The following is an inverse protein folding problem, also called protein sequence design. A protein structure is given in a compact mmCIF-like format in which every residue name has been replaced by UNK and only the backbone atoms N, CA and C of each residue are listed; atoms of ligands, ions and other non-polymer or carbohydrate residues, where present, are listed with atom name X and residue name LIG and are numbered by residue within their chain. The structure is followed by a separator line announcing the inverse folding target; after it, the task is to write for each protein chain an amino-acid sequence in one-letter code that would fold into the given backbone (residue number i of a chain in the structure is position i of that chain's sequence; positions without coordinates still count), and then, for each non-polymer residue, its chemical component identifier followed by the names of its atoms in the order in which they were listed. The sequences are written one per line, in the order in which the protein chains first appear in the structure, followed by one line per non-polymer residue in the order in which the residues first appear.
data_IF_486495515482
#
_entry.id   IF_486495515482
#
_cell.length_a   1.000
_cell.length_b   1.000
_cell.length_c   1.000
_cell.angle_alpha   90.00
_cell.angle_beta   90.00
_cell.angle_gamma   90.00
#
_symmetry.space_group_name_H-M   'P 1'
#
loop_
_entity.id
_entity.type
_entity.pdbx_description
1 polymer ?
#
# COMPACT_ATOMS: atom_id res chain seq x y z
N UNK A 1 -35.24 -11.28 -5.09
CA UNK A 1 -35.00 -10.68 -6.76
C UNK A 1 -33.37 -11.28 -6.61
N UNK A 2 -33.08 -12.59 -7.11
CA UNK A 2 -32.05 -12.80 -7.40
C UNK A 2 -30.94 -12.29 -8.77
N UNK A 3 -30.09 -11.31 -8.23
CA UNK A 3 -29.30 -10.57 -8.94
C UNK A 3 -28.70 -11.83 -10.18
N UNK A 4 -28.94 -11.69 -10.98
CA UNK A 4 -28.32 -12.12 -12.61
C UNK A 4 -26.65 -11.88 -12.37
N UNK A 5 -26.13 -13.02 -12.02
CA UNK A 5 -24.62 -12.79 -11.30
C UNK A 5 -23.54 -12.72 -12.84
N UNK A 6 -23.92 -12.72 -13.92
CA UNK A 6 -23.68 -12.53 -15.04
C UNK A 6 -22.58 -11.11 -15.12
N UNK A 7 -23.72 -9.68 -15.02
CA UNK A 7 -23.41 -8.76 -14.73
C UNK A 7 -22.21 -7.64 -13.53
N UNK A 8 -21.58 -7.44 -14.79
CA UNK A 8 -20.97 -6.60 -13.84
C UNK A 8 -21.10 -5.53 -13.06
N UNK A 9 -21.46 -5.84 -11.28
CA UNK A 9 -21.88 -4.72 -10.20
C UNK A 9 -21.38 -3.43 -10.39
N UNK A 10 -19.98 -3.11 -11.05
CA UNK A 10 -20.01 -1.58 -10.80
C UNK A 10 -19.79 -0.60 -12.47
N UNK A 11 -20.34 -1.41 -13.49
CA UNK A 11 -21.03 -0.69 -14.34
C UNK A 11 -22.37 -0.18 -14.46
N UNK A 12 -23.28 -0.48 -13.37
CA UNK A 12 -24.44 -0.27 -13.02
C UNK A 12 -24.09 1.34 -12.86
N UNK A 13 -23.43 1.56 -11.72
CA UNK A 13 -23.23 3.54 -11.43
C UNK A 13 -23.29 3.91 -12.53
N UNK A 14 -21.96 3.52 -13.29
CA UNK A 14 -21.54 4.11 -14.42
C UNK A 14 -22.70 4.56 -15.60
N UNK A 15 -22.87 3.02 -15.54
CA UNK A 15 -24.12 3.92 -16.73
C UNK A 15 -25.56 4.98 -16.49
N UNK A 16 -25.14 4.55 -14.81
CA UNK A 16 -26.73 5.48 -14.55
C UNK A 16 -25.64 6.88 -14.40
N UNK A 17 -24.99 7.06 -14.23
CA UNK A 17 -24.52 8.23 -14.46
C UNK A 17 -23.88 8.91 -15.63
N UNK A 18 -24.02 7.80 -17.14
CA UNK A 18 -23.85 8.30 -18.58
C UNK A 18 -22.15 8.13 -18.58
N UNK A 19 -21.12 7.84 -17.55
CA UNK A 19 -19.65 8.44 -17.45
C UNK A 19 -19.53 9.46 -16.80
N UNK A 20 -20.27 10.14 -16.71
CA UNK A 20 -20.33 11.38 -16.28
C UNK A 20 -19.50 11.91 -14.58
N UNK A 21 -17.95 11.82 -14.78
CA UNK A 21 -17.32 11.87 -13.66
C UNK A 21 -18.14 12.49 -12.30
N UNK A 22 -18.64 14.15 -12.62
CA UNK A 22 -18.95 14.98 -11.70
C UNK A 22 -20.89 14.00 -11.18
N UNK A 23 -21.11 13.74 -11.65
CA UNK A 23 -22.44 12.65 -11.15
C UNK A 23 -22.23 11.62 -10.64
N UNK A 24 -20.93 10.97 -10.79
CA UNK A 24 -20.31 9.24 -10.22
C UNK A 24 -19.65 10.09 -8.91
N UNK A 25 -18.98 10.78 -8.73
CA UNK A 25 -18.01 11.91 -7.52
C UNK A 25 -19.75 12.32 -6.49
N UNK A 26 -21.13 12.99 -6.82
CA UNK A 26 -21.76 13.16 -6.28
C UNK A 26 -22.62 11.73 -5.33
N UNK A 27 -22.68 10.46 -6.38
CA UNK A 27 -22.80 9.58 -5.62
C UNK A 27 -22.28 8.87 -4.39
N UNK A 28 -21.08 9.33 -4.96
CA UNK A 28 -19.70 8.75 -3.36
C UNK A 28 -19.85 9.69 -2.05
N UNK A 29 -20.11 11.18 -2.65
CA UNK A 29 -20.58 12.36 -1.63
C UNK A 29 -21.70 12.15 -0.78
N UNK A 30 -22.66 11.29 -1.69
CA UNK A 30 -24.08 11.09 -0.62
C UNK A 30 -24.04 10.00 -0.15
N UNK A 31 -23.06 8.53 -0.66
CA UNK A 31 -23.17 7.89 0.14
C UNK A 31 -22.80 7.95 1.21
N UNK A 32 -21.25 8.65 1.73
CA UNK A 32 -20.30 9.36 2.72
C UNK A 32 -21.19 10.03 3.32
N UNK A 33 -21.66 10.78 3.28
CA UNK A 33 -22.43 11.74 3.93
C UNK A 33 -24.02 11.41 4.52
N UNK A 34 -24.79 10.17 3.48
CA UNK A 34 -25.58 9.90 4.40
C UNK A 34 -25.64 8.79 5.62
N UNK A 35 -23.86 8.29 5.24
CA UNK A 35 -23.76 6.67 5.87
C UNK A 35 -23.28 7.93 7.15
N UNK A 36 -22.42 9.09 7.16
CA UNK A 36 -21.75 9.58 8.60
C UNK A 36 -23.01 9.79 8.94
N UNK A 37 -23.83 10.94 8.86
CA UNK A 37 -25.11 11.11 9.29
C UNK A 37 -26.18 10.10 10.27
N UNK A 38 -26.17 9.12 9.40
CA UNK A 38 -26.84 7.91 10.01
C UNK A 38 -26.04 7.43 11.26
N UNK A 39 -24.59 7.13 11.03
CA UNK A 39 -23.66 6.62 12.19
C UNK A 39 -23.61 7.62 13.08
N UNK A 40 -23.50 8.68 13.32
CA UNK A 40 -23.73 9.85 13.99
C UNK A 40 -25.12 9.88 14.94
N UNK A 41 -26.18 9.71 14.21
CA UNK A 41 -27.62 9.60 14.72
C UNK A 41 -27.51 8.61 15.47
N UNK A 42 -27.14 6.90 15.52
CA UNK A 42 -27.17 6.01 16.00
C UNK A 42 -25.94 6.07 17.24
N UNK A 43 -24.96 7.03 17.08
CA UNK A 43 -23.89 6.67 18.11
C UNK A 43 -24.55 7.79 19.12
N UNK A 44 -25.01 8.90 18.98
CA UNK A 44 -25.47 9.75 19.94
C UNK A 44 -26.91 9.54 20.26
N UNK A 45 -27.53 7.94 20.01
CA UNK A 45 -28.73 7.46 20.40
C UNK A 45 -28.60 7.38 21.89
N UNK A 46 -29.54 7.17 22.93
CA UNK A 46 -29.87 6.65 24.14
C UNK A 46 -30.07 5.12 23.96
N UNK A 47 -30.22 4.62 22.58
CA UNK A 47 -30.24 3.16 22.23
C UNK A 47 -28.68 2.82 22.22
N UNK A 48 -27.88 3.87 22.44
CA UNK A 48 -26.58 2.82 21.83
C UNK A 48 -26.14 2.07 22.74
N UNK A 49 -25.96 0.87 21.94
CA UNK A 49 -25.31 -0.52 23.08
C UNK A 49 -24.08 -0.78 23.16
N UNK A 50 -23.07 0.86 22.66
CA UNK A 50 -21.68 0.20 22.67
C UNK A 50 -21.06 -0.16 21.26
N UNK A 51 -19.87 0.02 21.19
CA UNK A 51 -18.98 -0.31 20.23
C UNK A 51 -18.91 -1.75 19.41
N UNK A 52 -18.83 -1.77 18.56
CA UNK A 52 -18.63 -3.06 18.03
C UNK A 52 -17.50 -3.65 17.77
N UNK A 53 -16.71 -4.72 18.69
CA UNK A 53 -15.73 -4.56 19.27
C UNK A 53 -14.88 -5.53 18.32
N UNK A 54 -14.23 -5.86 17.58
CA UNK A 54 -13.41 -6.56 16.86
C UNK A 54 -12.45 -7.74 17.33
N UNK A 55 -13.32 -8.98 18.26
CA UNK A 55 -12.22 -9.53 18.80
C UNK A 55 -11.46 -10.48 17.97
N UNK A 56 -11.29 -10.39 17.17
CA UNK A 56 -9.93 -10.91 16.15
C UNK A 56 -8.97 -9.92 16.46
N UNK A 57 -8.93 -9.01 15.60
CA UNK A 57 -7.95 -7.63 16.08
C UNK A 57 -7.76 -8.01 17.56
N UNK A 58 -8.74 -7.44 18.32
CA UNK A 58 -8.31 -7.48 20.16
C UNK A 58 -7.59 -8.88 20.42
N UNK A 59 -7.85 -9.74 19.78
CA UNK A 59 -6.77 -11.16 20.59
C UNK A 59 -5.36 -11.17 20.23
N UNK A 60 -4.99 -10.37 18.82
CA UNK A 60 -4.17 -9.96 17.93
C UNK A 60 -3.05 -9.24 18.65
N UNK A 61 -3.88 -8.17 19.09
CA UNK A 61 -3.49 -6.72 19.52
C UNK A 61 -2.93 -7.59 21.03
N UNK A 62 -3.59 -8.20 22.21
CA UNK A 62 -2.95 -8.58 23.05
C UNK A 62 -1.79 -9.27 23.46
N UNK A 63 -2.18 -10.38 22.25
CA UNK A 63 -0.59 -11.27 21.41
C UNK A 63 0.67 -10.76 21.30
N UNK A 64 0.24 -9.09 20.98
CA UNK A 64 1.71 -8.34 20.64
C UNK A 64 2.30 -7.60 21.57
N UNK A 65 0.92 -6.62 22.19
CA UNK A 65 1.59 -5.70 23.36
C UNK A 65 1.63 -6.40 25.03
N UNK A 66 0.76 -7.49 25.10
CA UNK A 66 1.14 -8.51 26.60
C UNK A 66 2.31 -9.38 25.93
N UNK A 67 3.99 -9.62 26.80
CA UNK A 67 4.74 -10.35 26.51
C UNK A 67 3.89 -12.20 27.13
N UNK A 68 3.59 -12.31 26.27
CA UNK A 68 3.02 -14.30 26.47
C UNK A 68 3.98 -14.75 27.73
N UNK A 69 3.24 -15.26 28.88
CA UNK A 69 3.38 -16.28 29.62
C UNK A 69 3.92 -17.69 28.90
N UNK A 70 5.36 -18.24 29.07
CA UNK A 70 5.59 -19.25 28.71
C UNK A 70 4.55 -20.31 28.14
N UNK A 71 4.06 -21.15 27.09
CA UNK A 71 3.62 -21.80 27.27
C UNK A 71 1.81 -21.93 26.02
N UNK A 72 1.19 -20.41 25.88
CA UNK A 72 0.46 -20.53 25.03
C UNK A 72 0.60 -20.59 23.53
N UNK A 73 -0.63 -21.59 22.69
CA UNK A 73 -0.73 -21.18 21.38
C UNK A 73 -0.85 -19.79 20.55
N UNK A 74 0.11 -18.98 19.88
CA UNK A 74 -0.73 -17.84 19.16
C UNK A 74 -1.81 -18.11 18.52
N UNK A 75 -3.11 -16.96 18.84
CA UNK A 75 -3.92 -17.17 17.99
C UNK A 75 -3.35 -16.55 16.89
N UNK A 76 -4.42 -17.28 16.01
CA UNK A 76 -4.46 -17.23 14.39
C UNK A 76 -5.90 -17.02 13.85
N UNK A 77 -5.87 -15.73 13.00
CA UNK A 77 -6.93 -15.19 12.18
C UNK A 77 -7.41 -16.25 11.05
N UNK A 78 -8.44 -16.80 11.40
CA UNK A 78 -8.80 -18.02 10.35
C UNK A 78 -9.16 -17.19 9.15
N UNK A 79 -9.75 -16.01 8.91
CA UNK A 79 -10.68 -15.63 8.01
C UNK A 79 -9.61 -15.06 6.79
N UNK A 80 -9.54 -16.08 5.74
CA UNK A 80 -8.45 -15.55 5.04
C UNK A 80 -9.22 -15.12 3.96
N UNK A 81 -8.58 -13.71 2.99
CA UNK A 81 -9.32 -13.00 2.06
C UNK A 81 -8.07 -13.34 0.77
N UNK A 82 -8.68 -12.83 -0.31
CA UNK A 82 -7.87 -12.08 -1.54
C UNK A 82 -8.58 -11.07 -2.24
N UNK A 83 -7.65 -9.94 -2.05
CA UNK A 83 -7.96 -8.48 -2.66
C UNK A 83 -6.60 -7.94 -3.54
N UNK A 84 -7.64 -7.32 -4.28
CA UNK A 84 -6.08 -5.96 -4.60
C UNK A 84 -6.46 -5.13 -4.01
N UNK A 85 -5.21 -4.67 -3.65
CA UNK A 85 -5.56 -3.45 -2.26
C UNK A 85 -4.28 -1.96 -3.38
N UNK A 86 -4.72 -0.73 -2.92
CA UNK A 86 -3.67 0.35 -3.42
C UNK A 86 -3.03 0.74 -2.20
N UNK A 87 -1.77 1.23 -2.57
CA UNK A 87 -1.37 1.56 -0.73
C UNK A 87 -1.20 3.10 -0.84
N UNK A 88 -1.48 4.27 0.07
CA UNK A 88 -1.58 5.36 0.19
C UNK A 88 0.14 5.57 -0.16
N UNK A 89 -0.16 6.58 -0.41
CA UNK A 89 1.75 7.69 -0.69
C UNK A 89 1.83 8.10 0.68
N UNK A 90 2.90 8.57 0.38
CA UNK A 90 3.44 9.49 1.95
C UNK A 90 2.79 10.32 2.46
N UNK A 91 2.82 10.87 1.83
CA UNK A 91 1.18 12.56 2.35
C UNK A 91 0.75 11.94 2.87
N UNK A 92 -0.42 10.71 2.23
CA UNK A 92 -1.82 10.57 2.61
C UNK A 92 -1.23 9.99 3.93
N UNK A 93 -0.29 9.06 4.05
CA UNK A 93 -0.25 8.60 4.86
C UNK A 93 0.12 9.61 6.68
N UNK A 94 1.00 10.46 6.23
CA UNK A 94 1.15 12.27 6.69
C UNK A 94 0.04 12.52 7.17
N UNK A 95 -1.23 12.68 6.67
CA UNK A 95 -2.50 13.05 6.89
C UNK A 95 -2.75 11.90 7.97
N UNK A 96 -3.57 10.97 7.53
CA UNK A 96 -3.72 9.92 8.66
C UNK A 96 -2.82 9.82 9.77
N UNK A 97 -1.77 9.67 9.82
CA UNK A 97 -0.76 9.92 11.16
C UNK A 97 -1.43 11.14 11.86
N UNK A 98 -1.62 12.27 11.11
CA UNK A 98 -2.35 13.68 12.05
C UNK A 98 -3.49 13.74 12.91
N UNK A 99 -4.68 12.81 12.20
CA UNK A 99 -5.71 12.44 12.18
C UNK A 99 -6.20 11.39 13.46
N UNK A 100 -5.15 10.07 13.10
CA UNK A 100 -4.91 9.50 14.29
C UNK A 100 -4.62 10.35 15.61
N UNK A 101 -3.54 10.98 15.38
CA UNK A 101 -3.04 11.83 16.71
C UNK A 101 -4.30 12.16 17.51
N UNK A 102 -4.70 13.57 16.66
CA UNK A 102 -6.15 13.85 17.25
C UNK A 102 -7.55 13.34 17.81
N UNK A 103 -7.85 12.07 17.36
CA UNK A 103 -8.37 10.55 17.55
C UNK A 103 -7.97 10.57 18.92
N UNK A 104 -6.70 10.01 19.05
CA UNK A 104 -6.04 9.24 20.29
C UNK A 104 -6.04 10.02 21.47
N UNK A 105 -6.35 11.74 21.07
CA UNK A 105 -6.22 12.82 22.29
C UNK A 105 -7.63 12.54 23.07
N UNK A 106 -8.48 12.22 22.55
CA UNK A 106 -10.02 11.75 22.93
C UNK A 106 -9.72 10.12 23.80
N UNK A 107 -9.57 9.69 22.17
CA UNK A 107 -9.87 8.20 22.83
C UNK A 107 -8.49 7.16 22.72
N UNK A 108 -7.76 7.32 23.90
CA UNK A 108 -6.30 6.64 23.99
C UNK A 108 -6.30 4.83 24.11
N UNK A 109 -7.49 4.55 24.03
CA UNK A 109 -7.57 3.30 23.58
C UNK A 109 -7.85 2.61 22.36
N UNK A 110 -8.46 3.38 21.76
CA UNK A 110 -8.69 3.01 20.07
C UNK A 110 -7.20 2.29 19.48
N UNK A 111 -7.84 1.21 18.70
CA UNK A 111 -6.60 0.33 17.91
C UNK A 111 -6.69 1.54 16.98
N UNK A 112 -5.18 2.29 16.85
CA UNK A 112 -5.09 2.99 15.61
C UNK A 112 -4.02 1.86 14.38
N UNK A 113 -4.32 2.20 12.98
CA UNK A 113 -3.90 1.54 11.48
C UNK A 113 -2.62 1.70 11.64
N UNK A 114 -1.25 0.86 11.94
CA UNK A 114 0.33 1.34 11.68
C UNK A 114 0.26 1.79 10.08
N UNK A 115 0.66 2.59 9.66
CA UNK A 115 1.62 3.03 8.52
C UNK A 115 1.40 1.81 7.35
N UNK A 116 2.02 0.45 7.47
CA UNK A 116 2.44 -0.16 6.70
C UNK A 116 1.28 -0.93 6.39
N UNK A 117 -0.28 -1.14 7.49
CA UNK A 117 -1.10 -1.66 6.83
C UNK A 117 -2.32 -0.86 6.62
N UNK A 118 -2.09 0.69 6.33
CA UNK A 118 -2.91 1.68 5.76
C UNK A 118 -3.33 1.17 4.23
N UNK A 119 -4.18 1.48 3.88
CA UNK A 119 -4.39 0.17 2.37
C UNK A 119 -5.82 0.87 2.32
N UNK A 120 -6.45 1.14 0.70
CA UNK A 120 -7.48 0.76 0.14
C UNK A 120 -7.93 -0.32 -0.58
N UNK A 121 -9.25 -1.31 -0.43
CA UNK A 121 -9.31 -2.26 -1.10
C UNK A 121 -10.29 -1.89 -2.17
N UNK A 122 -9.27 -1.84 -3.71
CA UNK A 122 -10.20 -1.56 -5.05
C UNK A 122 -11.19 -2.69 -5.37
N UNK A 123 -10.72 -4.00 -5.25
CA UNK A 123 -11.72 -4.83 -5.51
C UNK A 123 -11.43 -6.39 -4.59
N UNK A 124 -12.34 -6.92 -3.80
CA UNK A 124 -12.48 -7.69 -3.02
C UNK A 124 -12.97 -9.44 -3.70
N UNK A 125 -11.97 -10.40 -3.92
CA UNK A 125 -12.14 -11.16 -5.19
C UNK A 125 -12.97 -12.62 -4.32
N UNK A 126 -12.45 -12.98 -2.63
CA UNK A 126 -13.07 -13.55 -2.09
C UNK A 126 -12.87 -13.10 -0.79
N UNK A 127 -13.27 -13.20 0.71
CA UNK A 127 -13.73 -12.78 1.76
C UNK A 127 -13.80 -14.18 2.53
N UNK A 128 -13.15 -14.03 3.56
CA UNK A 128 -13.47 -14.97 4.77
C UNK A 128 -13.51 -16.41 4.13
N UNK A 129 -12.57 -16.97 4.20
CA UNK A 129 -12.01 -18.61 3.35
C UNK A 129 -11.49 -19.67 3.68
N UNK A 130 -10.81 -20.50 3.57
CA UNK A 130 -10.30 -22.16 3.87
C UNK A 130 -9.01 -20.88 3.31
N UNK A 131 -8.05 -21.34 3.95
CA UNK A 131 -6.78 -21.23 3.00
C UNK A 131 -6.66 -21.82 1.87
N UNK A 132 -7.03 -23.02 1.46
CA UNK A 132 -7.01 -24.39 0.48
C UNK A 132 -7.86 -23.40 -0.87
N UNK A 133 -9.13 -22.71 -0.32
CA UNK A 133 -9.86 -22.32 -1.08
C UNK A 133 -9.42 -21.30 -2.34
N UNK A 134 -8.23 -20.11 -1.05
CA UNK A 134 -7.92 -18.94 -1.11
C UNK A 134 -6.67 -19.40 -2.31
N UNK A 135 -5.88 -20.83 -2.00
CA UNK A 135 -5.04 -20.85 -2.72
C UNK A 135 -5.15 -21.33 -4.22
N UNK A 136 -6.58 -21.93 -4.53
CA UNK A 136 -6.95 -22.40 -5.29
C UNK A 136 -7.12 -21.30 -6.31
N UNK A 137 -8.07 -19.76 -5.92
CA UNK A 137 -8.18 -18.69 -6.76
C UNK A 137 -6.88 -18.12 -7.08
N UNK A 138 -5.84 -18.51 -6.23
CA UNK A 138 -4.44 -17.84 -6.40
C UNK A 138 -3.76 -18.38 -7.52
N UNK A 139 -3.93 -19.72 -7.68
CA UNK A 139 -3.43 -20.91 -8.75
C UNK A 139 -4.16 -20.04 -10.11
N UNK A 140 -5.35 -20.24 -10.06
CA UNK A 140 -6.18 -20.29 -11.00
C UNK A 140 -5.81 -18.83 -11.48
N UNK A 141 -5.51 -17.50 -11.30
CA UNK A 141 -5.04 -16.43 -11.79
C UNK A 141 -4.14 -16.34 -12.11
N UNK A 142 -3.09 -17.11 -11.61
CA UNK A 142 -1.65 -16.99 -12.02
C UNK A 142 -1.33 -17.78 -12.84
N UNK A 143 -2.43 -18.86 -13.22
CA UNK A 143 -2.17 -19.70 -14.46
C UNK A 143 -2.82 -18.85 -16.03
N UNK A 144 -3.93 -18.04 -15.58
CA UNK A 144 -4.31 -16.94 -16.53
C UNK A 144 -3.60 -16.16 -17.18
N UNK A 145 -2.49 -15.57 -16.08
CA UNK A 145 -1.50 -14.75 -16.38
C UNK A 145 -1.79 -13.22 -15.91
N UNK A 146 -3.30 -12.93 -16.08
CA UNK A 146 -3.86 -11.97 -15.87
C UNK A 146 -3.65 -11.04 -14.35
N UNK A 147 -2.95 -11.60 -13.13
CA UNK A 147 -2.64 -10.85 -12.56
C UNK A 147 -1.40 -9.81 -12.70
N UNK A 148 -0.71 -10.33 -13.55
CA UNK A 148 0.81 -8.74 -14.17
C UNK A 148 -0.16 -7.54 -14.62
N UNK A 149 -0.95 -8.11 -15.64
CA UNK A 149 -1.85 -6.61 -15.77
C UNK A 149 -2.77 -5.83 -14.93
N UNK A 150 -3.67 -6.52 -14.30
CA UNK A 150 -4.16 -6.31 -13.34
C UNK A 150 -3.42 -5.80 -12.30
N UNK A 151 -2.16 -6.11 -11.77
CA UNK A 151 -1.25 -5.07 -10.42
C UNK A 151 -0.67 -3.88 -11.35
N UNK A 152 -0.73 -4.00 -12.63
CA UNK A 152 -0.01 -2.76 -13.41
C UNK A 152 -1.43 -1.96 -14.00
N UNK A 153 -2.43 -2.00 -13.79
CA UNK A 153 -3.34 -1.60 -14.82
C UNK A 153 -3.43 -0.04 -14.15
N UNK A 154 -3.18 0.51 -13.44
CA UNK A 154 -2.98 1.78 -12.79
C UNK A 154 -1.68 2.56 -13.03
N UNK A 155 -0.62 2.14 -13.73
CA UNK A 155 0.39 2.70 -14.67
C UNK A 155 -0.43 3.46 -16.01
N UNK A 156 -1.38 2.62 -16.37
CA UNK A 156 -1.84 3.37 -17.49
C UNK A 156 -3.32 4.26 -17.10
N UNK A 157 -4.20 3.91 -16.09
CA UNK A 157 -5.29 3.95 -15.95
C UNK A 157 -5.28 4.69 -14.13
N UNK A 158 -5.11 6.21 -14.20
CA UNK A 158 -4.52 6.72 -13.18
C UNK A 158 -5.48 7.51 -12.35
N UNK A 159 -6.64 6.95 -12.15
CA UNK A 159 -7.99 7.34 -11.31
C UNK A 159 -7.20 8.00 -9.99
N UNK A 160 -8.24 9.21 -10.02
CA UNK A 160 -7.31 10.37 -8.90
C UNK A 160 -8.56 10.51 -7.51
N UNK A 161 -8.21 10.04 -6.78
CA UNK A 161 -9.12 10.79 -5.34
C UNK A 161 -8.74 12.11 -4.67
N UNK A 162 -9.94 12.68 -4.42
CA UNK A 162 -10.06 14.18 -3.74
C UNK A 162 -10.59 14.14 -2.40
N UNK A 163 -10.90 15.48 -2.00
CA UNK A 163 -11.56 16.23 -0.66
C UNK A 163 -11.92 14.90 0.28
N UNK A 164 -10.77 14.09 1.11
CA UNK A 164 -10.92 13.56 2.20
C UNK A 164 -12.02 14.35 3.21
N UNK A 165 -12.40 12.49 3.97
CA UNK A 165 -12.84 13.15 5.17
C UNK A 165 -13.15 11.77 5.97
N UNK A 166 -12.84 12.23 7.34
CA UNK A 166 -12.89 10.59 7.90
C UNK A 166 -14.76 10.66 8.60
N UNK A 167 -14.77 9.27 8.13
CA UNK A 167 -16.18 8.47 7.96
C UNK A 167 -16.14 7.43 9.16
N UNK A 168 -17.25 7.35 10.13
CA UNK A 168 -16.96 6.43 11.38
C UNK A 168 -18.52 6.02 11.53
N UNK A 169 -18.17 4.61 11.88
CA UNK A 169 -19.53 3.82 12.91
C UNK A 169 -19.23 3.52 14.23
N UNK A 170 -20.01 2.74 14.60
CA UNK A 170 -19.65 1.42 16.19
C UNK A 170 -18.23 0.64 16.18
N UNK A 171 -17.76 0.48 14.69
CA UNK A 171 -17.57 -0.63 14.84
C UNK A 171 -15.43 0.08 14.14
N UNK A 172 -15.74 0.80 13.60
CA UNK A 172 -14.42 1.62 13.01
C UNK A 172 -14.21 3.04 12.24
N UNK A 173 -13.29 3.71 12.17
CA UNK A 173 -12.85 4.94 11.59
C UNK A 173 -12.18 4.66 10.43
N UNK A 174 -12.88 5.49 9.38
CA UNK A 174 -12.01 5.14 7.87
C UNK A 174 -11.12 6.79 7.18
N UNK A 175 -10.62 6.82 6.48
CA UNK A 175 -10.46 8.27 5.78
C UNK A 175 -10.88 7.90 4.42
N UNK A 176 -12.31 8.57 4.14
CA UNK A 176 -12.79 8.26 2.67
C UNK A 176 -12.62 9.50 2.08
N UNK A 177 -12.34 9.28 0.78
CA UNK A 177 -12.51 10.67 -0.56
C UNK A 177 -13.37 9.62 -1.64
N UNK A 178 -13.53 10.64 -2.42
CA UNK A 178 -14.39 11.00 -3.41
C UNK A 178 -13.48 10.45 -4.83
N UNK A 179 -14.08 10.25 -6.03
CA UNK A 179 -13.15 10.09 -7.27
C UNK A 179 -13.09 11.61 -8.10
N UNK A 180 -12.18 12.15 -7.84
CA UNK A 180 -11.67 13.64 -8.77
C UNK A 180 -12.85 13.70 -9.64
N UNK A 181 -13.40 15.08 -10.39
CA UNK A 181 -14.20 15.18 -11.36
C UNK A 181 -13.71 16.72 -12.13
N UNK A 182 -12.51 16.69 -12.21
CA UNK A 182 -11.97 18.14 -13.19
C UNK A 182 -11.72 19.26 -12.31
N UNK A 183 -11.40 18.95 -10.58
CA UNK A 183 -11.01 19.89 -9.83
C UNK A 183 -9.29 20.46 -9.91
N UNK A 184 -9.06 21.27 -10.18
CA UNK A 184 -8.00 22.04 -9.75
C UNK A 184 -6.75 21.23 -9.33
N UNK A 185 -5.83 20.87 -9.92
CA UNK A 185 -4.69 20.16 -9.09
C UNK A 185 -3.61 20.90 -9.19
N UNK A 186 -2.53 20.37 -8.19
CA UNK A 186 -1.13 21.22 -8.07
C UNK A 186 -0.33 20.75 -9.13
N UNK A 187 -0.40 19.34 -9.31
CA UNK A 187 -0.10 18.90 -10.54
C UNK A 187 -0.33 19.02 -11.85
N UNK A 188 0.76 18.58 -12.70
CA UNK A 188 0.37 19.30 -14.83
C UNK A 188 -0.39 17.72 -15.14
N UNK A 189 -1.52 17.48 -14.63
CA UNK A 189 -3.03 17.10 -15.00
C UNK A 189 -4.43 17.92 -15.50
N UNK A 190 -4.94 17.49 -16.59
CA UNK A 190 -6.06 18.39 -17.05
C UNK A 190 -7.52 17.39 -16.25
N UNK A 191 -8.41 18.33 -16.75
CA UNK A 191 -9.82 17.66 -16.30
C UNK A 191 -10.07 16.68 -17.06
N UNK A 192 -9.80 16.18 -18.04
CA UNK A 192 -9.77 15.25 -19.12
C UNK A 192 -9.33 14.06 -18.33
N UNK A 193 -8.05 13.85 -17.75
CA UNK A 193 -7.72 12.85 -17.02
C UNK A 193 -8.83 12.61 -15.82
N UNK A 194 -9.56 12.91 -15.63
CA UNK A 194 -10.86 12.67 -14.42
C UNK A 194 -11.83 11.77 -14.95
N UNK A 195 -11.85 11.79 -16.37
CA UNK A 195 -12.82 11.03 -17.25
C UNK A 195 -13.19 9.42 -16.20
N UNK A 196 -11.68 8.99 -16.41
CA UNK A 196 -11.04 8.22 -15.97
C UNK A 196 -11.18 7.96 -13.96
N UNK A 197 -12.44 7.76 -13.62
CA UNK A 197 -12.73 7.84 -12.01
C UNK A 197 -12.23 6.77 -11.57
N UNK A 198 -12.33 6.59 -10.47
CA UNK A 198 -11.87 5.24 -9.59
C UNK A 198 -12.81 4.29 -9.79
N UNK A 199 -14.51 4.69 -9.88
CA UNK A 199 -15.27 3.66 -9.72
C UNK A 199 -14.83 2.83 -11.34
N UNK A 200 -14.51 3.48 -12.48
CA UNK A 200 -13.67 2.71 -13.64
C UNK A 200 -13.08 1.71 -13.31
N UNK A 201 -11.87 2.26 -12.76
CA UNK A 201 -10.76 1.17 -12.37
C UNK A 201 -11.68 0.17 -11.23
N UNK A 202 -12.67 0.19 -10.63
CA UNK A 202 -13.17 -0.88 -9.76
C UNK A 202 -13.91 -2.42 -10.94
N UNK A 203 -14.89 -1.52 -11.77
CA UNK A 203 -15.31 -2.12 -12.81
C UNK A 203 -14.07 -2.88 -13.81
N UNK A 204 -13.13 -1.97 -14.08
CA UNK A 204 -12.25 -2.94 -15.29
C UNK A 204 -11.29 -3.66 -14.32
N UNK A 205 -11.11 -3.26 -13.13
CA UNK A 205 -10.42 -5.13 -12.30
C UNK A 205 -11.62 -6.03 -12.06
N UNK A 206 -12.71 -5.62 -12.19
CA UNK A 206 -13.70 -6.79 -11.75
C UNK A 206 -13.48 -7.52 -13.10
N UNK A 207 -14.13 -6.91 -14.46
CA UNK A 207 -14.02 -7.77 -15.07
C UNK A 207 -12.88 -8.06 -15.86
N UNK A 208 -11.42 -7.63 -15.39
CA UNK A 208 -10.21 -8.77 -15.89
C UNK A 208 -10.86 -10.03 -14.94
N UNK A 209 -10.59 -9.80 -13.78
CA UNK A 209 -10.55 -11.10 -12.56
C UNK A 209 -11.98 -11.80 -13.50
N UNK A 210 -13.07 -11.31 -13.73
CA UNK A 210 -14.41 -12.03 -14.02
C UNK A 210 -13.80 -13.15 -15.76
N UNK A 211 -12.96 -12.43 -16.18
CA UNK A 211 -12.87 -12.49 -17.53
C UNK A 211 -11.70 -13.88 -17.08
N UNK A 212 -11.52 -14.93 -15.82
CA UNK A 212 -10.75 -15.62 -15.33
C UNK A 212 -11.79 -16.78 -15.33
N UNK A 213 -13.32 -16.31 -15.85
CA UNK A 213 -14.17 -17.36 -15.26
C UNK A 213 -13.96 -17.74 -13.70
N UNK A 214 -13.51 -16.79 -12.82
CA UNK A 214 -13.77 -16.51 -11.69
C UNK A 214 -15.01 -16.42 -11.04
N UNK A 215 -15.83 -16.85 -10.34
CA UNK A 215 -16.87 -16.28 -9.51
C UNK A 215 -16.55 -15.00 -8.60
N UNK A 216 -16.72 -14.08 -8.97
CA UNK A 216 -16.96 -12.66 -7.60
C UNK A 216 -17.87 -12.23 -6.95
N UNK A 217 -18.11 -12.28 -5.76
CA UNK A 217 -18.92 -11.95 -4.69
C UNK A 217 -18.50 -10.84 -3.85
N UNK A 218 -18.05 -9.91 -4.22
CA UNK A 218 -17.52 -8.75 -3.45
C UNK A 218 -18.49 -8.24 -2.25
N UNK A 219 -18.36 -8.05 -1.50
CA UNK A 219 -19.42 -7.38 0.04
C UNK A 219 -19.48 -6.20 -0.34
N UNK A 220 -18.33 -4.99 -1.09
CA UNK A 220 -18.38 -3.79 -1.02
C UNK A 220 -18.87 -3.40 -2.10
N UNK A 221 -19.78 -2.94 -3.00
CA UNK A 221 -20.77 -3.19 -3.97
C UNK A 221 -20.64 -1.35 -3.59
N UNK A 222 -21.20 -0.64 -3.14
CA UNK A 222 -21.36 0.78 -2.61
C UNK A 222 -20.27 1.14 -3.07
N UNK A 223 -20.62 2.47 -3.70
CA UNK A 223 -19.54 3.27 -3.88
C UNK A 223 -18.80 4.33 -2.56
N UNK A 224 -17.40 3.69 -2.41
CA UNK A 224 -16.61 3.83 -1.87
C UNK A 224 -15.16 4.00 -2.03
N UNK A 225 -14.26 4.46 -1.00
CA UNK A 225 -13.19 4.74 -1.56
C UNK A 225 -12.63 5.18 0.08
N UNK A 226 -12.27 4.04 0.89
CA UNK A 226 -11.37 4.55 2.09
C UNK A 226 -11.05 3.77 2.59
N UNK A 227 -9.65 3.85 3.58
CA UNK A 227 -8.51 3.42 4.12
C UNK A 227 -9.05 3.56 5.86
N UNK A 228 -9.08 2.31 6.52
CA UNK A 228 -9.22 2.23 7.74
C UNK A 228 -8.00 2.85 8.74
N UNK A 229 -8.54 3.91 9.47
CA UNK A 229 -7.74 4.38 10.23
C UNK A 229 -7.68 3.80 11.93
N UNK A 230 -8.70 3.20 12.56
CA UNK A 230 -8.81 3.27 13.34
C UNK A 230 -10.11 2.22 13.20
N UNK A 231 -10.31 1.19 15.13
CA UNK A 231 -11.00 0.25 15.02
C UNK A 231 -10.99 0.57 16.68
N UNK A 232 -12.56 0.42 17.04
CA UNK A 232 -12.53 -0.29 17.94
C UNK A 232 -12.48 -1.62 18.87
N UNK A 233 -11.38 -2.09 19.64
CA UNK A 233 -10.57 -3.13 20.18
C UNK A 233 -10.93 -3.38 21.61
N UNK A 234 -11.87 -2.27 22.15
CA UNK A 234 -12.16 -2.65 24.13
C UNK A 234 -13.57 -1.42 24.15
N UNK A 235 -14.27 -1.43 24.60
CA UNK A 235 -15.42 -0.73 25.04
C UNK A 235 -14.41 0.36 26.84
N UNK A 236 -13.13 -0.12 26.89
CA UNK A 236 -12.16 0.59 28.11
C UNK A 236 -12.05 2.14 27.38
N UNK A 237 -12.54 3.03 28.37
CA UNK A 237 -12.79 4.17 28.78
C UNK A 237 -14.09 4.88 27.74
N UNK A 238 -15.33 4.30 27.82
CA UNK A 238 -16.70 4.90 27.56
C UNK A 238 -17.59 3.45 28.04
N UNK A 239 -17.19 2.34 28.52
CA UNK A 239 -18.04 1.99 29.80
C UNK A 239 -18.23 2.29 31.14
N UNK A 240 -19.21 2.19 31.59
CA UNK A 240 -19.31 3.05 32.88
C UNK A 240 -19.24 2.11 34.38
N UNK A 241 -18.93 2.01 34.80
CA UNK A 241 -19.00 0.92 36.17
C UNK A 241 -20.34 0.30 36.41
N UNK A 242 -21.42 1.08 36.25
CA UNK A 242 -22.46 1.00 36.27
C UNK A 242 -23.67 0.21 35.20
N UNK A 243 -24.44 -0.35 35.92
CA UNK A 243 -25.30 -1.49 34.98
C UNK A 243 -26.77 -0.25 35.22
N UNK A 244 -27.32 -0.61 33.46
CA UNK A 244 -28.45 -0.56 33.54
C UNK A 244 -29.52 -1.41 33.89
N UNK A 245 -30.81 -0.48 34.29
CA UNK A 245 -31.86 -1.51 34.80
C UNK A 245 -32.08 -2.80 34.36
N UNK A 246 -31.88 -3.03 33.29
CA UNK A 246 -31.51 -4.39 32.30
C UNK A 246 -30.58 -5.38 32.93
N UNK A 247 -29.58 -4.85 33.59
CA UNK A 247 -28.47 -5.54 34.15
C UNK A 247 -27.37 -5.29 32.79
N UNK A 248 -27.70 -4.51 31.73
CA UNK A 248 -26.91 -4.51 30.72
C UNK A 248 -25.40 -3.34 31.21
N UNK A 249 -24.51 -3.41 30.23
CA UNK A 249 -23.60 -1.99 30.47
C UNK A 249 -23.86 -1.06 30.46
N UNK A 250 -23.68 0.03 31.07
CA UNK A 250 -24.15 1.59 30.53
C UNK A 250 -22.90 2.25 30.42
N UNK A 251 -23.26 3.08 28.95
CA UNK A 251 -21.49 3.93 28.35
C UNK A 251 -22.11 5.01 28.80
N UNK A 252 -21.33 6.09 28.83
CA UNK A 252 -20.32 7.49 28.87
C UNK A 252 -21.16 8.23 27.86
N UNK A 253 -22.06 8.93 27.51
CA UNK A 253 -22.65 8.64 26.12
C UNK A 253 -22.27 10.65 25.94
N UNK A 254 -21.63 11.05 27.34
CA UNK A 254 -21.13 12.56 26.80
C UNK A 254 -19.70 12.18 26.20
N UNK A 255 -18.64 11.37 26.94
CA UNK A 255 -17.22 10.87 25.62
C UNK A 255 -17.79 10.33 24.33
N UNK A 256 -18.78 9.43 24.27
CA UNK A 256 -19.44 8.97 22.76
C UNK A 256 -19.58 10.53 21.96
N UNK A 257 -20.58 11.15 22.42
CA UNK A 257 -20.54 13.20 21.83
C UNK A 257 -19.26 13.58 21.89
N UNK A 258 -18.21 13.50 22.92
CA UNK A 258 -16.99 14.22 22.69
C UNK A 258 -16.27 13.60 21.46
N UNK A 259 -16.42 12.29 21.27
CA UNK A 259 -15.55 11.44 20.22
C UNK A 259 -16.09 12.21 18.89
N UNK A 260 -17.43 12.17 18.43
CA UNK A 260 -18.18 12.41 17.47
C UNK A 260 -17.68 13.82 17.14
N UNK A 261 -18.18 14.95 18.05
CA UNK A 261 -18.00 16.22 17.98
C UNK A 261 -16.02 15.88 17.34
N UNK A 262 -15.46 15.89 17.91
CA UNK A 262 -13.55 15.99 17.82
C UNK A 262 -13.66 15.54 16.18
N UNK A 263 -14.16 14.49 16.35
CA UNK A 263 -14.64 13.73 14.33
C UNK A 263 -15.18 14.63 13.24
N UNK A 264 -16.19 15.68 13.88
CA UNK A 264 -16.69 16.37 12.99
C UNK A 264 -15.64 18.02 12.82
N UNK A 265 -15.08 18.03 14.04
CA UNK A 265 -13.93 19.39 13.58
C UNK A 265 -13.16 18.98 12.91
N UNK A 266 -12.54 17.57 12.93
CA UNK A 266 -11.53 17.47 12.06
C UNK A 266 -11.74 17.57 10.96
N UNK A 267 -12.67 16.68 10.16
CA UNK A 267 -13.85 17.07 9.45
C UNK A 267 -13.62 18.82 8.37
N UNK A 268 -14.16 19.28 9.49
CA UNK A 268 -14.24 20.81 9.22
C UNK A 268 -12.90 20.97 8.90
N UNK A 269 -12.16 20.96 9.64
CA UNK A 269 -10.62 20.99 9.28
C UNK A 269 -9.35 20.89 8.08
N UNK A 270 -10.19 19.27 8.00
CA UNK A 270 -10.06 18.92 6.62
C UNK A 270 -10.37 19.59 5.55
N UNK A 271 -11.62 19.71 5.26
CA UNK A 271 -12.41 20.54 4.70
C UNK A 271 -11.67 21.89 4.20
N UNK A 272 -11.88 22.87 5.28
CA UNK A 272 -11.07 24.31 5.26
C UNK A 272 -9.53 24.13 4.73
N UNK A 273 -8.94 23.05 5.24
CA UNK A 273 -7.20 23.18 4.68
C UNK A 273 -7.15 22.65 3.31
N UNK A 274 -7.96 21.56 2.74
CA UNK A 274 -7.50 20.69 1.93
C UNK A 274 -8.21 20.65 0.39
N UNK A 275 -9.85 20.86 0.95
CA UNK A 275 -10.73 20.79 -0.48
C UNK A 275 -10.57 22.07 -1.11
N UNK A 276 -10.87 22.08 -2.53
CA UNK A 276 -10.64 22.89 -3.46
C UNK A 276 -11.73 24.37 -2.84
N UNK A 277 -11.67 25.44 -3.57
CA UNK A 277 -12.00 26.66 -2.94
C UNK A 277 -12.39 27.92 -4.30
N UNK A 278 -12.83 28.89 -3.83
CA UNK A 278 -13.45 29.59 -4.80
C UNK A 278 -11.78 30.23 -5.70
N UNK A 279 -11.10 30.04 -5.31
CA UNK A 279 -9.58 30.61 -5.38
C UNK A 279 -8.36 29.65 -5.21
N UNK A 280 -8.75 28.25 -4.57
CA UNK A 280 -7.96 27.49 -4.31
C UNK A 280 -8.32 26.31 -5.10
N UNK A 281 -7.09 25.50 -5.44
CA UNK A 281 -6.56 24.16 -5.96
C UNK A 281 -6.59 22.83 -4.66
N UNK A 282 -7.03 22.27 -5.01
CA UNK A 282 -6.98 21.00 -4.42
C UNK A 282 -5.30 20.83 -3.95
N UNK A 283 -4.97 20.87 -2.63
CA UNK A 283 -3.64 20.43 -2.32
C UNK A 283 -3.22 19.26 -1.95
N UNK A 284 -2.05 18.94 -2.90
CA UNK A 284 -1.29 18.02 -3.43
C UNK A 284 -1.15 16.95 -1.85
N UNK A 285 -0.76 17.71 -0.85
CA UNK A 285 -1.16 17.05 0.27
C UNK A 285 -2.59 15.73 0.78
N UNK A 286 -3.32 16.09 0.09
CA UNK A 286 -4.77 15.93 0.63
C UNK A 286 -5.33 14.81 -1.08
N UNK A 287 -4.28 14.66 -1.86
CA UNK A 287 -5.00 14.18 -3.77
C UNK A 287 -4.17 12.81 -3.37
N UNK A 288 -4.89 12.35 -4.16
CA UNK A 288 -4.40 10.25 -4.16
C UNK A 288 -4.29 10.22 -5.14
N UNK A 289 -3.35 9.61 -6.13
CA UNK A 289 -3.09 8.48 -7.56
C UNK A 289 -3.29 7.38 -7.07
N UNK A 290 -4.73 6.67 -7.33
CA UNK A 290 -4.08 5.60 -6.67
C UNK A 290 -3.41 4.58 -7.71
N UNK A 291 -2.59 3.93 -6.90
CA UNK A 291 -0.98 2.89 -7.72
C UNK A 291 0.03 4.09 -8.41
N UNK A 292 0.29 4.98 -7.65
CA UNK A 292 1.02 5.77 -7.99
C UNK A 292 2.64 5.51 -8.09
N UNK A 293 2.85 4.87 -7.08
CA UNK A 293 4.22 4.34 -6.51
C UNK A 293 4.23 2.95 -7.00
N UNK A 294 3.15 1.93 -6.24
CA UNK A 294 4.03 0.70 -7.21
C UNK A 294 2.80 0.29 -7.56
N UNK A 295 1.65 0.71 -8.19
CA UNK A 295 0.43 0.09 -8.56
C UNK A 295 -0.30 -1.00 -7.75
N UNK A 296 -1.13 -1.99 -7.99
CA UNK A 296 -1.61 -2.71 -6.90
C UNK A 296 -1.15 -3.51 -6.50
N UNK A 297 -1.44 -4.05 -5.44
CA UNK A 297 -0.55 -5.40 -4.86
C UNK A 297 -1.97 -6.53 -4.69
N UNK A 298 -1.67 -7.72 -5.13
CA UNK A 298 -2.95 -8.89 -5.08
C UNK A 298 -2.23 -9.30 -3.28
N UNK A 299 -3.10 -9.54 -2.58
CA UNK A 299 -2.84 -9.96 -1.37
C UNK A 299 -3.37 -10.94 -0.56
N UNK A 300 -2.89 -12.07 -0.17
CA UNK A 300 -3.60 -13.07 0.19
C UNK A 300 -3.62 -13.57 1.20
N UNK A 301 -4.51 -13.91 2.38
CA UNK A 301 -4.51 -14.24 3.56
C UNK A 301 -4.94 -13.70 4.93
N UNK A 302 -4.74 -13.87 6.16
CA UNK A 302 -6.18 -12.92 7.17
C UNK A 302 -5.80 -11.88 6.72
N UNK A 303 -6.85 -11.10 7.61
CA UNK A 303 -7.30 -9.87 7.22
C UNK A 303 -6.26 -8.76 7.57
N UNK A 304 -5.77 -7.62 6.61
CA UNK A 304 -4.29 -6.41 6.72
C UNK A 304 -4.28 -6.47 7.78
N UNK A 305 -5.12 -5.91 8.41
CA UNK A 305 -5.12 -5.56 10.08
C UNK A 305 -4.30 -6.47 11.13
N UNK A 306 -4.56 -7.84 10.53
CA UNK A 306 -4.19 -8.57 11.56
C UNK A 306 -2.53 -9.52 11.06
N UNK A 307 -1.90 -8.49 10.45
CA UNK A 307 -0.55 -9.19 10.11
C UNK A 307 0.76 -8.76 11.11
N UNK A 308 1.23 -10.38 11.20
CA UNK A 308 2.72 -10.06 12.24
C UNK A 308 3.69 -9.76 10.86
N UNK A 309 4.45 -8.57 11.46
CA UNK A 309 5.56 -8.37 10.68
C UNK A 309 6.94 -9.12 9.78
N UNK A 310 7.07 -10.57 10.53
CA UNK A 310 7.46 -11.70 9.70
C UNK A 310 6.40 -12.36 8.60
N UNK A 311 5.11 -12.13 8.12
CA UNK A 311 4.73 -12.67 7.63
C UNK A 311 5.06 -12.32 5.58
N UNK A 312 6.35 -12.54 5.40
CA UNK A 312 7.00 -12.53 3.85
C UNK A 312 6.01 -13.33 2.65
N UNK A 313 5.45 -14.15 3.51
CA UNK A 313 4.61 -15.57 2.71
C UNK A 313 3.80 -15.24 1.85
N UNK A 314 2.83 -14.47 2.27
CA UNK A 314 1.43 -14.03 2.11
C UNK A 314 1.24 -12.50 0.99
N UNK A 315 2.40 -11.97 0.63
CA UNK A 315 2.18 -10.90 -0.45
C UNK A 315 2.75 -11.83 -1.96
N UNK A 316 1.91 -11.57 -2.86
CA UNK A 316 2.41 -12.49 -4.16
C UNK A 316 2.62 -11.53 -5.08
N UNK A 317 2.41 -9.70 -4.71
CA UNK A 317 3.38 -9.11 -5.08
C UNK A 317 4.80 -9.02 -5.09
N UNK A 318 5.19 -9.66 -3.79
CA UNK A 318 6.76 -10.05 -3.69
C UNK A 318 7.08 -11.18 -3.89
N UNK A 319 6.35 -12.05 -4.91
CA UNK A 319 6.59 -13.26 -5.39
C UNK A 319 6.99 -12.67 -6.82
N UNK A 320 7.76 -11.40 -6.90
CA UNK A 320 8.90 -10.92 -8.09
C UNK A 320 9.89 -12.14 -7.99
N UNK A 321 9.34 -13.68 -8.36
CA UNK A 321 10.13 -14.89 -8.63
C UNK A 321 11.26 -15.02 -8.23
N UNK A 322 11.61 -15.63 -7.36
CA UNK A 322 12.31 -16.33 -6.67
C UNK A 322 12.27 -18.37 -7.69
N UNK A 323 12.32 -18.03 -9.06
CA UNK A 323 12.33 -19.27 -9.28
C UNK A 323 13.11 -20.46 -8.80
N UNK A 324 12.67 -21.37 -8.27
CA UNK A 324 13.33 -22.47 -7.94
C UNK A 324 11.97 -23.53 -7.95
N UNK A 325 11.91 -24.45 -8.92
CA UNK A 325 11.78 -25.71 -9.27
C UNK A 325 12.18 -25.95 -11.00
N UNK A 326 12.96 -26.73 -11.29
CA UNK A 326 13.28 -27.59 -12.85
C UNK A 326 11.53 -28.22 -13.23
N UNK A 327 11.64 -27.93 -14.38
CA UNK A 327 11.44 -29.01 -15.24
C UNK A 327 11.13 -28.26 -16.53
N UNK A 328 11.85 -28.27 -17.50
CA UNK A 328 11.63 -28.28 -18.86
C UNK A 328 10.66 -27.18 -19.71
N UNK A 329 11.36 -25.64 -20.12
CA UNK A 329 11.71 -25.29 -21.35
C UNK A 329 12.52 -23.89 -21.25
N UNK A 330 13.10 -23.95 -22.50
CA UNK A 330 14.43 -22.96 -22.53
C UNK A 330 14.10 -21.32 -23.12
N UNK A 331 13.42 -20.91 -22.39
CA UNK A 331 13.02 -19.23 -22.73
C UNK A 331 12.49 -18.16 -22.00
N UNK A 332 12.82 -18.66 -20.49
CA UNK A 332 12.21 -17.94 -19.48
C UNK A 332 12.95 -16.28 -19.40
N UNK A 333 13.26 -15.73 -20.28
CA UNK A 333 14.08 -14.32 -20.17
C UNK A 333 14.21 -14.00 -18.21
N UNK A 334 15.71 -14.43 -17.61
CA UNK A 334 15.80 -13.66 -17.08
C UNK A 334 16.24 -12.68 -17.35
N UNK A 335 15.54 -11.51 -16.71
CA UNK A 335 15.77 -9.71 -17.42
C UNK A 335 17.43 -9.25 -16.94
N UNK A 336 18.08 -9.62 -17.99
CA UNK A 336 19.32 -9.47 -18.10
C UNK A 336 19.71 -8.14 -18.02
N UNK A 337 20.45 -7.24 -17.33
CA UNK A 337 20.72 -5.93 -17.19
C UNK A 337 22.00 -5.81 -18.29
N UNK A 338 21.87 -4.93 -19.30
CA UNK A 338 22.84 -4.74 -19.63
C UNK A 338 23.07 -3.65 -20.42
N UNK A 339 24.58 -3.16 -20.01
CA UNK A 339 24.74 -1.17 -20.02
C UNK A 339 25.63 -0.82 -20.76
N UNK A 340 25.42 -0.57 -21.92
CA UNK A 340 26.65 -0.12 -23.15
C UNK A 340 28.06 0.23 -22.43
N UNK A 341 29.14 -0.25 -23.12
CA UNK A 341 30.51 -0.04 -22.44
C UNK A 341 30.85 1.87 -22.61
N UNK A 342 30.05 2.21 -23.43
CA UNK A 342 30.10 4.07 -24.05
C UNK A 342 29.14 4.73 -23.35
N UNK A 343 28.60 5.95 -22.47
CA UNK A 343 27.59 6.52 -22.66
C UNK A 343 28.17 8.05 -22.47
N UNK A 344 26.68 9.06 -23.35
CA UNK A 344 27.04 10.75 -22.94
C UNK A 344 26.32 10.98 -21.75
N UNK A 345 27.24 11.74 -21.71
CA UNK A 345 26.15 12.35 -19.88
C UNK A 345 27.59 13.24 -19.44
N UNK A 346 26.94 14.06 -18.56
CA UNK A 346 27.25 15.27 -18.06
C UNK A 346 28.59 15.31 -17.20
N UNK A 347 29.64 15.56 -17.59
CA UNK A 347 31.16 16.12 -16.83
C UNK A 347 31.08 17.30 -16.14
N UNK A 348 31.13 17.00 -14.80
CA UNK A 348 31.21 17.93 -13.38
C UNK A 348 32.78 18.41 -13.83
N UNK A 349 34.09 18.02 -14.42
CA UNK A 349 35.20 18.65 -14.54
C UNK A 349 34.94 20.05 -15.23
N UNK A 350 36.14 20.79 -14.19
CA UNK A 350 36.21 22.06 -14.83
C UNK A 350 36.72 23.02 -16.01
N UNK A 351 36.94 21.44 -16.45
CA UNK A 351 37.74 21.64 -18.20
C UNK A 351 36.88 21.40 -19.22
N UNK A 352 35.14 20.13 -18.60
CA UNK A 352 34.56 19.82 -19.55
C UNK A 352 32.72 21.00 -19.42
N UNK A 353 32.35 21.08 -18.37
CA UNK A 353 31.32 21.07 -17.68
C UNK A 353 30.07 20.81 -18.78
N UNK A 354 30.06 20.13 -19.54
CA UNK A 354 28.99 20.02 -20.54
C UNK A 354 29.15 18.32 -20.80
N UNK A 355 28.07 17.73 -21.73
CA UNK A 355 27.86 16.21 -21.95
C UNK A 355 29.25 15.62 -22.78
N UNK A 356 29.69 14.66 -22.04
CA UNK A 356 31.04 14.49 -22.86
C UNK A 356 30.96 12.75 -22.82
N UNK A 357 31.11 12.19 -24.12
CA UNK A 357 31.32 10.80 -24.30
C UNK A 357 32.07 10.25 -22.92
N UNK A 358 31.43 9.08 -22.15
CA UNK A 358 32.46 8.25 -21.03
C UNK A 358 32.29 7.06 -21.22
N UNK A 359 33.43 6.08 -20.72
CA UNK A 359 33.88 5.42 -21.14
C UNK A 359 33.26 4.36 -19.66
N UNK A 360 32.14 3.47 -19.61
CA UNK A 360 31.84 2.63 -18.61
C UNK A 360 32.81 1.24 -18.53
N UNK A 361 32.52 1.70 -17.18
CA UNK A 361 33.24 0.22 -16.01
C UNK A 361 33.12 -0.37 -15.03
N UNK A 362 32.38 -1.66 -14.61
CA UNK A 362 32.17 -1.99 -13.26
C UNK A 362 33.41 -1.24 -12.00
N UNK A 363 32.87 -0.58 -11.13
CA UNK A 363 33.27 -0.64 -9.72
C UNK A 363 33.84 -1.76 -9.63
N UNK A 364 35.08 -2.05 -9.33
CA UNK A 364 35.79 -3.23 -8.41
C UNK A 364 36.36 -2.38 -6.74
N UNK A 365 35.77 -2.64 -5.24
CA UNK A 365 36.68 -2.26 -4.41
C UNK A 365 38.14 -3.15 -4.32
N UNK A 366 38.69 -1.91 -4.15
CA UNK A 366 40.02 -2.13 -4.35
C UNK A 366 40.64 -2.92 -2.85
N UNK A 367 41.90 -3.97 -2.57
CA UNK A 367 42.38 -4.30 -1.59
C UNK A 367 42.57 -3.41 0.07
N UNK A 368 42.08 -3.36 0.82
CA UNK A 368 41.79 -3.05 1.80
C UNK A 368 43.33 -2.46 2.45
N UNK A 369 43.44 -1.00 2.84
CA UNK A 369 45.00 -0.58 3.11
C UNK A 369 45.38 -1.21 4.75
N UNK A 370 46.48 -1.57 5.33
CA UNK A 370 46.60 -2.16 6.38
C UNK A 370 46.65 -0.56 7.02
N UNK A 371 47.15 0.28 6.90
CA UNK A 371 47.26 1.53 7.54
C UNK A 371 46.68 2.36 7.93
N UNK A 372 45.49 2.19 7.41
CA UNK A 372 43.73 3.26 7.85
C UNK A 372 43.94 3.04 9.06
N UNK A 373 43.72 3.97 9.67
CA UNK A 373 43.44 4.37 11.36
C UNK A 373 42.31 3.53 12.13
N UNK A 374 41.30 2.68 11.16
CA UNK A 374 40.47 1.90 12.19
C UNK A 374 41.03 0.34 12.01
N UNK A 375 41.91 -0.01 11.22
CA UNK A 375 42.92 -1.13 10.93
C UNK A 375 43.87 -1.04 11.86
N UNK A 376 44.75 0.03 12.16
CA UNK A 376 45.17 -0.12 12.88
C UNK A 376 44.87 -0.18 14.45
N UNK A 377 44.13 0.53 14.99
CA UNK A 377 43.17 0.93 16.19
C UNK A 377 42.55 -0.82 16.24
N UNK A 378 41.98 -1.45 15.31
CA UNK A 378 41.34 -2.64 15.57
C UNK A 378 42.53 -4.00 15.67
N UNK A 379 43.48 -4.00 14.96
CA UNK A 379 44.79 -4.96 15.56
C UNK A 379 45.56 -4.86 16.55
N UNK A 380 45.86 -3.26 17.17
CA UNK A 380 46.25 -3.18 18.18
C UNK A 380 45.38 -3.47 19.51
N UNK A 381 43.78 -3.16 18.95
CA UNK A 381 42.79 -3.89 20.23
C UNK A 381 42.93 -5.59 19.95
N UNK A 382 42.96 -5.89 18.98
CA UNK A 382 42.53 -7.41 18.92
C UNK A 382 44.07 -8.43 19.30
N UNK A 383 45.52 -7.70 19.52
CA UNK A 383 46.50 -8.28 19.86
C UNK A 383 46.50 -8.31 21.29
N UNK A 384 47.01 -9.63 21.72
CA UNK A 384 46.72 -10.08 23.52
C UNK A 384 45.96 -11.33 23.69
N UNK A 385 45.36 -11.48 24.48
CA UNK A 385 44.32 -12.83 24.88
C UNK A 385 42.93 -11.79 25.18
N UNK A 386 41.85 -12.57 25.22
CA UNK A 386 40.77 -12.21 25.21
C UNK A 386 39.73 -12.09 23.87
N UNK A 387 39.68 -12.85 22.74
CA UNK A 387 39.51 -13.32 21.96
C UNK A 387 38.91 -12.34 20.83
N UNK A 388 38.17 -12.28 20.20
CA UNK A 388 37.67 -11.63 18.96
C UNK A 388 36.67 -10.18 19.96
N UNK A 389 37.34 -8.92 19.42
CA UNK A 389 37.22 -8.19 20.01
C UNK A 389 36.24 -6.94 19.61
N UNK A 390 35.63 -7.27 18.69
CA UNK A 390 34.35 -6.64 17.95
C UNK A 390 33.28 -7.16 16.99
N UNK A 391 32.41 -7.44 16.78
CA UNK A 391 31.12 -8.09 16.26
C UNK A 391 31.61 -8.49 15.14
N UNK A 392 31.21 -9.78 14.74
CA UNK A 392 30.97 -10.24 13.43
C UNK A 392 29.62 -10.39 12.62
N UNK A 393 29.40 -9.74 11.87
CA UNK A 393 28.10 -10.09 11.10
C UNK A 393 27.61 -11.07 10.65
N UNK A 394 27.14 -11.98 10.93
CA UNK A 394 26.14 -13.50 10.70
C UNK A 394 24.98 -13.49 9.96
N UNK A 395 23.73 -12.37 10.04
CA UNK A 395 22.25 -12.94 9.84
C UNK A 395 22.46 -11.44 8.28
N UNK A 396 23.11 -12.49 6.71
CA UNK A 396 23.11 -11.82 5.40
C UNK A 396 21.78 -12.21 5.08
N UNK A 397 21.22 -11.37 4.85
CA UNK A 397 19.85 -11.62 4.36
C UNK A 397 19.95 -10.97 2.96
N UNK A 398 20.61 -9.94 2.63
CA UNK A 398 20.74 -9.37 0.96
C UNK A 398 21.41 -10.58 0.04
N UNK A 399 20.40 -11.45 -1.31
CA UNK A 399 21.38 -11.93 -1.87
C UNK A 399 21.93 -11.24 -3.03
N UNK A 400 21.92 -10.26 -3.32
CA UNK A 400 22.33 -9.21 -4.54
C UNK A 400 23.41 -7.96 -4.05
N UNK A 401 24.12 -7.26 -4.71
CA UNK A 401 24.96 -6.07 -4.48
C UNK A 401 24.34 -4.82 -5.35
N UNK A 402 24.26 -3.89 -5.04
CA UNK A 402 23.62 -2.66 -6.17
C UNK A 402 25.23 -2.17 -6.53
N UNK A 403 24.97 -2.40 -8.34
CA UNK A 403 26.17 -2.15 -9.10
C UNK A 403 26.32 -0.94 -9.45
N UNK A 404 27.51 -0.74 -9.04
CA UNK A 404 27.86 0.97 -9.40
C UNK A 404 29.17 0.58 -10.24
N UNK A 405 28.75 2.00 -10.92
CA UNK A 405 29.37 1.70 -12.85
C UNK A 405 30.84 3.40 -12.33
N UNK A 406 31.69 2.84 -13.11
CA UNK A 406 33.11 3.93 -13.37
C UNK A 406 32.83 4.91 -14.34
N UNK A 407 32.42 5.86 -14.63
CA UNK A 407 32.14 6.59 -15.97
C UNK A 407 33.18 6.95 -15.87
N UNK A 408 34.17 7.04 -17.22
CA UNK A 408 35.46 7.88 -16.91
C UNK A 408 35.61 8.93 -18.57
N UNK A 409 35.43 9.81 -18.49
CA UNK A 409 35.17 11.34 -19.50
C UNK A 409 36.34 11.02 -20.27
N UNK A 410 35.80 10.66 -21.79
CA UNK A 410 37.34 10.48 -23.03
C UNK A 410 38.40 11.76 -22.77
N UNK A 411 37.25 12.95 -22.71
CA UNK A 411 38.52 14.11 -23.24
C UNK A 411 39.40 14.34 -21.79
N UNK A 412 38.49 14.42 -20.10
CA UNK A 412 39.31 15.28 -19.09
C UNK A 412 40.15 14.20 -18.06
N UNK A 413 39.43 12.96 -18.70
CA UNK A 413 39.86 11.49 -18.02
C UNK A 413 38.90 11.50 -16.51
N UNK A 414 38.08 12.43 -16.30
CA UNK A 414 37.69 12.57 -15.20
C UNK A 414 36.66 11.46 -14.62
N UNK A 415 37.05 10.53 -13.38
CA UNK A 415 35.87 9.71 -13.59
C UNK A 415 35.04 10.07 -12.39
N UNK A 416 33.88 9.64 -12.71
CA UNK A 416 32.60 9.77 -11.73
C UNK A 416 31.70 8.49 -11.44
N UNK A 417 31.23 8.34 -10.56
CA UNK A 417 30.63 6.43 -9.81
C UNK A 417 28.55 7.19 -10.27
N UNK A 418 28.47 5.98 -10.55
CA UNK A 418 26.86 5.98 -10.40
C UNK A 418 26.22 4.66 -9.87
N UNK A 419 25.71 4.80 -9.03
CA UNK A 419 25.11 3.74 -8.50
C UNK A 419 23.61 2.66 -9.05
N UNK A 420 24.00 1.78 -9.56
CA UNK A 420 22.29 1.20 -10.32
C UNK A 420 21.60 0.52 -9.32
N UNK A 421 19.63 0.15 -9.60
CA UNK A 421 19.14 -0.36 -8.91
C UNK A 421 19.79 -1.57 -8.58
N UNK A 422 19.60 -2.70 -7.46
CA UNK A 422 19.93 -4.10 -7.05
C UNK A 422 19.57 -5.35 -8.80
N UNK A 423 20.45 -5.82 -9.57
CA UNK A 423 20.33 -6.87 -10.18
C UNK A 423 20.46 -8.45 -9.99
N UNK A 424 20.14 -9.11 -10.39
CA UNK A 424 20.72 -10.80 -10.37
C UNK A 424 21.83 -10.64 -10.79
N UNK A 425 21.82 -10.77 -12.29
CA UNK A 425 23.16 -10.34 -13.51
C UNK A 425 22.91 -9.54 -14.28
N UNK A 426 23.91 -8.98 -14.29
CA UNK A 426 24.40 -7.73 -14.98
C UNK A 426 25.95 -7.88 -15.82
N UNK A 427 25.45 -7.06 -16.90
CA UNK A 427 26.59 -7.50 -18.19
C UNK A 427 26.64 -5.93 -18.70
N UNK A 428 27.87 -6.07 -19.21
CA UNK A 428 28.82 -4.20 -19.60
C UNK A 428 28.54 -4.76 -21.41
N UNK A 429 27.87 -4.42 -22.22
CA UNK A 429 28.30 -4.35 -23.28
C UNK A 429 28.29 -5.75 -24.16
N UNK A 430 26.90 -5.91 -23.47
CA UNK A 430 26.23 -7.73 -24.72
C UNK A 430 25.60 -6.83 -25.44
N UNK A 431 24.89 -7.79 -26.42
CA UNK A 431 23.99 -7.34 -27.21
C UNK A 431 23.07 -6.75 -27.18
N UNK A 432 22.37 -6.21 -28.07
CA UNK A 432 21.20 -5.61 -27.82
C UNK A 432 19.90 -6.38 -28.15
N UNK A 433 18.99 -6.71 -28.08
CA UNK A 433 17.75 -7.38 -28.26
C UNK A 433 17.18 -7.14 -29.41
N UNK A 434 17.28 -7.71 -30.66
CA UNK A 434 16.61 -8.05 -31.92
C UNK A 434 15.29 -8.16 -31.76
N UNK A 435 14.37 -6.79 -32.62
CA UNK A 435 13.11 -7.10 -32.69
C UNK A 435 12.16 -7.56 -33.26
N UNK A 436 11.44 -8.62 -33.11
CA UNK A 436 10.47 -9.98 -33.77
C UNK A 436 11.54 -10.44 -34.75
N UNK A 437 12.72 -11.18 -34.16
CA UNK A 437 13.45 -12.01 -34.60
C UNK A 437 12.83 -13.51 -33.43
N UNK A 438 12.52 -14.15 -34.74
CA UNK A 438 12.28 -15.74 -34.67
C UNK A 438 13.07 -16.26 -32.99
N UNK A 439 12.62 -17.15 -31.95
CA UNK A 439 13.21 -17.64 -31.05
C UNK A 439 13.96 -19.30 -31.76
N UNK A 440 15.16 -19.16 -31.75
CA UNK A 440 15.77 -20.30 -32.00
C UNK A 440 15.78 -21.64 -31.18
N UNK A 441 14.95 -22.52 -31.54
CA UNK A 441 14.57 -23.44 -30.13
C UNK A 441 16.03 -24.40 -30.58
#
# INVERSE_FOLDING_TARGET
MAQDSSQNPFEELISKCQGNPAKIQAHYEAHRSTRNAKSKAHLLSRDFTGWQVDEILKKLHIQTTIPSHEGQTPFIDHRNNLNFYARPPQHIKDLIAEIQKEIQSVVPNIWISPPDFLHTTVLEIASSRSPLEIDTLVSHLEQSGVISDLVNYTFNHRARLVKPIVSYDAAAMALSFVPASGEPSGWSRSADDDKYTYHHLRRDLYAGVAATEIQLKPRYLVPSAHITIARFITHDGFQLEKLRADGEPEYDCERVAALVDKIEQINQKIQAKYWPGENRTVSSEAEWIVGEENGLELCKGPSALARTPDASDLLLSDKRLSNDHHSRDPANSVKMVNVPKTRRTYCKSKECHKHTQHKVTQYKAGKASLYAQGKRRYDRKQSGYGGQTKPVFHKKAKTTKKIVLRLECTACKTKKQLALKRCKHFELGGDKKTKGAALVF
#
